data_IF_899257972906
#
_entry.id   IF_899257972906
#
_cell.length_a   1.000
_cell.length_b   1.000
_cell.length_c   1.000
_cell.angle_alpha   90.00
_cell.angle_beta   90.00
_cell.angle_gamma   90.00
#
_symmetry.space_group_name_H-M   'P 1'
#
loop_
_entity.id
_entity.type
_entity.pdbx_description
1 polymer ?
#
# COMPACT_ATOMS: atom_id res chain seq x y z
N UNK A 1 -14.57 29.14 21.96
CA UNK A 1 -14.50 29.36 20.71
C UNK A 1 -14.38 27.78 20.69
N UNK A 2 -15.18 27.34 20.03
CA UNK A 2 -15.54 25.69 19.70
C UNK A 2 -15.00 25.74 18.57
N UNK A 3 -14.28 24.71 18.50
CA UNK A 3 -13.24 24.08 17.04
C UNK A 3 -14.44 22.89 16.75
N UNK A 4 -15.29 23.45 16.01
CA UNK A 4 -16.12 22.18 15.53
C UNK A 4 -14.86 21.25 14.39
N UNK A 5 -15.07 20.01 14.94
CA UNK A 5 -14.00 19.08 14.20
C UNK A 5 -14.94 18.90 12.79
N UNK A 6 -15.15 19.68 11.88
CA UNK A 6 -15.17 18.88 10.29
C UNK A 6 -14.66 17.93 10.16
N UNK A 7 -14.78 16.93 10.33
CA UNK A 7 -14.42 15.55 9.63
C UNK A 7 -14.65 15.82 8.03
N UNK A 8 -13.29 15.63 7.37
CA UNK A 8 -12.79 15.69 6.24
C UNK A 8 -14.03 15.14 5.49
N UNK A 9 -14.55 15.11 4.21
CA UNK A 9 -15.09 14.00 3.16
C UNK A 9 -14.70 12.97 2.53
N UNK A 10 -14.81 11.99 2.52
CA UNK A 10 -14.44 10.88 1.71
C UNK A 10 -13.55 11.51 0.26
N UNK A 11 -14.36 12.16 -0.48
CA UNK A 11 -13.85 13.26 -1.56
C UNK A 11 -12.57 14.09 -0.92
N UNK A 12 -12.70 14.85 -0.48
CA UNK A 12 -11.54 15.74 0.07
C UNK A 12 -10.09 15.06 0.49
N UNK A 13 -10.67 14.02 1.40
CA UNK A 13 -8.91 13.05 1.28
C UNK A 13 -8.34 12.50 0.63
N UNK A 14 -9.91 12.14 -1.01
CA UNK A 14 -8.77 11.38 -1.95
C UNK A 14 -8.66 12.39 -2.80
N UNK A 15 -8.88 13.95 -2.57
CA UNK A 15 -8.14 14.58 -3.46
C UNK A 15 -6.97 15.19 -2.78
N UNK A 16 -6.76 15.13 -1.60
CA UNK A 16 -5.34 15.15 -0.60
C UNK A 16 -4.58 14.19 -0.56
N UNK A 17 -4.92 12.97 -1.08
CA UNK A 17 -4.08 11.62 -1.26
C UNK A 17 -3.49 12.15 -2.39
N UNK A 18 -4.31 12.24 -3.61
CA UNK A 18 -3.62 12.87 -5.08
C UNK A 18 -2.91 13.55 -5.13
N UNK A 19 -2.86 15.21 -4.13
CA UNK A 19 -2.19 16.05 -4.22
C UNK A 19 -0.86 15.47 -3.80
N UNK A 20 -0.54 14.73 -2.49
CA UNK A 20 0.54 14.37 -2.08
C UNK A 20 1.24 13.39 -3.18
N UNK A 21 1.02 12.30 -3.51
CA UNK A 21 1.44 11.15 -4.16
C UNK A 21 2.03 12.05 -5.60
N UNK A 22 1.14 12.32 -6.42
CA UNK A 22 1.67 13.23 -7.28
C UNK A 22 2.77 14.56 -7.41
N UNK A 23 2.85 14.73 -6.25
CA UNK A 23 4.16 15.73 -5.48
C UNK A 23 5.45 14.53 -5.52
N UNK A 24 5.48 13.20 -5.61
CA UNK A 24 6.48 12.42 -5.87
C UNK A 24 7.01 11.77 -7.08
N UNK A 25 8.05 12.61 -7.78
CA UNK A 25 8.36 12.17 -9.35
C UNK A 25 8.67 10.70 -9.08
N UNK A 26 9.58 10.17 -7.87
CA UNK A 26 9.83 8.35 -8.00
C UNK A 26 8.41 7.67 -7.96
N UNK A 27 7.68 7.98 -7.56
CA UNK A 27 6.15 7.14 -7.38
C UNK A 27 5.88 7.07 -8.97
N UNK A 28 5.34 8.82 -9.52
CA UNK A 28 4.74 8.72 -10.76
C UNK A 28 5.53 8.21 -11.65
N UNK A 29 6.58 7.78 -11.66
CA UNK A 29 7.57 7.55 -12.80
C UNK A 29 7.01 5.80 -12.45
N UNK A 30 6.84 5.26 -11.40
CA UNK A 30 6.79 3.94 -11.13
C UNK A 30 5.39 3.42 -11.91
N UNK A 31 4.32 4.37 -11.90
CA UNK A 31 3.34 4.38 -11.94
C UNK A 31 2.65 4.27 -13.27
N UNK A 32 3.88 5.31 -14.05
CA UNK A 32 3.56 5.65 -15.41
C UNK A 32 4.48 4.41 -16.53
N UNK A 33 5.18 4.14 -15.65
CA UNK A 33 6.00 2.68 -16.26
C UNK A 33 5.14 1.81 -16.28
N UNK A 34 4.71 1.29 -15.15
CA UNK A 34 3.38 -0.05 -15.05
C UNK A 34 2.09 0.21 -15.52
N UNK A 35 1.74 1.34 -16.09
CA UNK A 35 0.61 2.08 -17.37
C UNK A 35 0.66 1.31 -18.16
N UNK A 36 2.11 1.52 -18.68
CA UNK A 36 2.70 1.10 -19.86
C UNK A 36 2.95 -0.29 -20.30
N UNK A 37 3.15 -0.94 -19.09
CA UNK A 37 3.29 -2.54 -19.04
C UNK A 37 2.06 -3.25 -19.24
N UNK A 38 0.80 -2.85 -18.95
CA UNK A 38 -0.23 -3.26 -19.32
C UNK A 38 -0.47 -4.45 -18.23
N UNK A 39 0.24 -4.47 -16.87
CA UNK A 39 0.02 -5.73 -15.65
C UNK A 39 -1.62 -5.70 -16.04
N UNK A 40 -2.10 -7.17 -15.89
CA UNK A 40 -3.63 -6.93 -15.45
C UNK A 40 -3.78 -7.31 -14.07
N UNK A 41 -4.92 -6.03 -13.37
CA UNK A 41 -5.10 -5.50 -12.37
C UNK A 41 -4.13 -5.43 -11.17
N UNK A 42 -3.42 -4.25 -11.84
CA UNK A 42 -1.99 -3.58 -11.01
C UNK A 42 -2.20 -2.58 -10.38
N UNK A 43 -2.25 -2.50 -9.05
CA UNK A 43 -1.61 -1.45 -8.14
C UNK A 43 -0.53 -1.29 -7.79
N UNK A 44 0.34 -0.05 -6.86
CA UNK A 44 1.16 0.08 -6.98
C UNK A 44 0.56 0.62 -4.83
N UNK A 45 1.21 -0.32 -3.88
CA UNK A 45 0.62 0.14 -2.39
C UNK A 45 1.74 -0.13 -1.27
N UNK A 46 1.31 0.08 -0.11
CA UNK A 46 2.20 -0.13 0.94
C UNK A 46 3.26 0.96 1.24
N UNK A 47 4.21 1.00 1.55
CA UNK A 47 5.16 2.17 2.61
C UNK A 47 5.02 3.72 1.18
N UNK A 48 4.94 2.68 -0.09
CA UNK A 48 5.34 3.93 -0.97
C UNK A 48 3.69 4.49 -1.66
N UNK A 49 2.71 4.90 -0.69
CA UNK A 49 1.42 4.99 -0.53
C UNK A 49 1.15 5.61 0.41
N UNK A 50 0.73 4.85 1.79
CA UNK A 50 0.83 5.60 2.58
C UNK A 50 2.25 6.06 3.76
N UNK A 51 3.38 6.05 3.72
CA UNK A 51 4.23 6.70 3.91
C UNK A 51 4.47 8.39 3.48
N UNK A 52 4.57 8.63 2.50
CA UNK A 52 4.47 9.96 1.68
C UNK A 52 2.82 10.84 2.77
N UNK A 53 1.99 9.91 2.93
CA UNK A 53 1.10 10.79 3.75
C UNK A 53 1.51 11.26 5.28
N UNK A 54 2.04 10.13 5.81
CA UNK A 54 2.48 10.39 7.12
C UNK A 54 3.95 11.56 7.25
N UNK A 55 4.19 11.12 5.97
CA UNK A 55 5.46 11.94 6.00
C UNK A 55 5.00 13.75 5.94
N UNK A 56 4.15 13.85 4.81
CA UNK A 56 4.15 15.48 4.67
C UNK A 56 3.06 15.88 6.31
N UNK A 57 2.16 14.89 6.71
CA UNK A 57 1.34 15.69 8.09
C UNK A 57 2.37 15.84 9.16
N UNK A 58 3.58 15.19 9.05
CA UNK A 58 4.26 15.05 10.28
C UNK A 58 6.06 16.03 9.66
N UNK A 59 5.61 17.04 8.66
CA UNK A 59 6.73 18.12 8.10
C UNK A 59 8.15 17.12 7.86
N UNK A 60 8.12 16.10 7.28
CA UNK A 60 8.92 14.98 7.00
C UNK A 60 9.82 15.27 5.36
N UNK A 61 10.64 15.08 4.76
CA UNK A 61 10.58 15.15 3.24
C UNK A 61 9.52 13.58 2.62
N UNK A 62 8.57 14.13 2.01
CA UNK A 62 7.63 13.36 1.42
C UNK A 62 8.13 11.27 0.87
N UNK A 63 9.54 11.66 0.93
CA UNK A 63 10.25 10.19 0.37
C UNK A 63 10.79 9.78 1.70
N UNK A 64 10.64 10.25 3.13
CA UNK A 64 11.68 10.26 4.13
C UNK A 64 10.83 8.25 4.38
N UNK A 65 12.46 7.22 4.31
CA UNK A 65 12.21 5.93 4.69
C UNK A 65 11.73 5.08 3.72
N UNK A 66 11.16 5.68 2.54
CA UNK A 66 10.17 4.53 1.20
C UNK A 66 11.46 4.05 0.91
N UNK A 67 11.93 2.53 0.70
CA UNK A 67 12.43 1.70 0.20
C UNK A 67 12.66 1.01 -0.88
N UNK A 68 11.65 1.12 -0.90
CA UNK A 68 10.72 0.18 -2.29
C UNK A 68 9.58 0.53 -2.50
N UNK A 69 9.42 0.35 -3.87
CA UNK A 69 7.78 0.53 -5.06
C UNK A 69 7.45 -1.19 -4.62
N UNK A 70 6.13 -1.50 -4.11
CA UNK A 70 5.37 -2.85 -4.13
C UNK A 70 4.49 -2.68 -5.13
N UNK A 71 4.49 -3.21 -6.06
CA UNK A 71 3.78 -3.25 -7.67
C UNK A 71 3.04 -4.24 -7.79
N UNK A 72 2.17 -4.58 -7.60
CA UNK A 72 1.44 -5.94 -7.06
C UNK A 72 0.78 -6.06 -8.89
N UNK A 73 -0.19 -7.52 -9.31
CA UNK A 73 -0.93 -7.46 -10.46
C UNK A 73 -1.66 -8.35 -9.96
N UNK A 74 -2.66 -9.37 -10.96
CA UNK A 74 -3.27 -9.86 -10.03
C UNK A 74 -3.22 -11.22 -11.62
N UNK A 75 -2.97 -12.29 -11.93
CA UNK A 75 -2.99 -13.13 -12.98
C UNK A 75 -2.81 -14.44 -12.11
N UNK A 76 -4.50 -15.20 -13.07
CA UNK A 76 -4.74 -16.86 -12.08
C UNK A 76 -4.93 -17.50 -13.64
N UNK A 77 -3.79 -17.19 -14.84
CA UNK A 77 -3.31 -18.00 -16.08
C UNK A 77 -2.35 -19.05 -15.63
N UNK A 78 -1.47 -18.51 -15.34
CA UNK A 78 -0.38 -19.13 -15.41
C UNK A 78 0.17 -19.00 -13.74
N UNK A 79 0.21 -20.01 -12.93
CA UNK A 79 0.56 -19.77 -11.44
C UNK A 79 1.93 -20.62 -11.54
N UNK A 80 2.95 -20.38 -12.53
CA UNK A 80 4.20 -20.96 -12.42
C UNK A 80 5.17 -20.13 -11.69
N UNK A 81 6.16 -20.53 -11.20
CA UNK A 81 7.73 -19.60 -10.80
C UNK A 81 7.88 -18.83 -11.76
N UNK A 82 8.04 -19.39 -13.22
CA UNK A 82 8.34 -19.12 -14.67
C UNK A 82 7.98 -17.91 -14.62
N UNK A 83 6.16 -17.90 -15.04
CA UNK A 83 5.39 -16.77 -15.42
C UNK A 83 5.87 -15.82 -14.68
N UNK A 84 5.71 -15.76 -13.21
CA UNK A 84 5.83 -14.42 -12.39
C UNK A 84 7.38 -13.86 -12.78
N UNK A 85 8.54 -15.02 -12.69
CA UNK A 85 9.98 -14.14 -13.58
C UNK A 85 9.88 -13.43 -14.16
N UNK A 86 9.03 -13.98 -15.29
CA UNK A 86 9.24 -13.82 -16.59
C UNK A 86 8.88 -11.85 -16.42
N UNK A 87 7.54 -11.09 -15.76
CA UNK A 87 6.98 -10.63 -15.52
C UNK A 87 7.80 -9.81 -14.67
N UNK A 88 8.41 -9.96 -13.42
CA UNK A 88 9.26 -9.35 -12.48
C UNK A 88 10.56 -8.80 -13.67
N UNK A 89 11.48 -9.65 -14.44
CA UNK A 89 12.40 -9.26 -15.46
C UNK A 89 11.98 -8.56 -16.09
N UNK A 90 10.49 -8.15 -17.03
CA UNK A 90 10.16 -7.30 -18.05
C UNK A 90 9.95 -5.88 -17.47
N UNK A 91 9.57 -6.27 -15.62
CA UNK A 91 9.40 -4.81 -15.13
C UNK A 91 10.53 -4.21 -14.69
N UNK A 92 11.53 -5.14 -14.06
CA UNK A 92 13.14 -4.32 -14.04
C UNK A 92 14.06 -3.62 -14.93
N UNK A 93 13.90 -4.85 -16.30
CA UNK A 93 13.78 -4.17 -17.38
C UNK A 93 13.59 -2.42 -17.67
N UNK A 94 12.76 -2.44 -17.43
CA UNK A 94 11.70 -1.13 -17.77
C UNK A 94 12.30 0.22 -16.59
N UNK A 95 13.31 -0.06 -15.57
CA UNK A 95 13.32 1.02 -14.79
C UNK A 95 15.21 1.26 -14.97
N UNK A 96 15.56 2.51 -14.76
CA UNK A 96 16.99 2.69 -14.35
C UNK A 96 17.43 2.51 -12.96
N UNK A 97 18.58 2.22 -12.15
CA UNK A 97 19.04 2.44 -11.06
C UNK A 97 18.23 4.64 -10.76
N UNK A 98 18.11 4.40 -9.67
CA UNK A 98 18.03 3.56 -8.35
C UNK A 98 16.52 2.87 -8.18
N UNK A 99 15.53 3.02 -9.53
CA UNK A 99 14.09 2.44 -9.32
C UNK A 99 14.20 1.14 -9.62
N UNK A 100 15.32 0.63 -10.18
CA UNK A 100 15.20 -1.25 -11.04
C UNK A 100 15.60 -1.64 -9.79
N UNK A 101 16.11 -1.45 -8.94
CA UNK A 101 16.93 -2.20 -7.60
C UNK A 101 15.51 -1.77 -6.35
N UNK A 102 14.59 -0.37 -6.53
CA UNK A 102 13.43 -0.19 -5.40
C UNK A 102 12.35 -0.96 -5.80
N UNK A 103 12.03 -1.28 -7.07
CA UNK A 103 10.97 -1.56 -7.19
C UNK A 103 10.73 -3.09 -7.29
N UNK A 104 9.38 -4.01 -6.55
CA UNK A 104 9.63 -5.01 -6.28
C UNK A 104 7.99 -5.42 -6.65
N UNK A 105 7.74 -6.55 -7.31
CA UNK A 105 6.70 -6.86 -8.65
C UNK A 105 6.67 -8.24 -7.86
N UNK A 106 5.13 -8.26 -7.48
CA UNK A 106 4.51 -9.56 -7.14
C UNK A 106 3.26 -10.01 -7.41
N UNK A 107 3.10 -11.33 -8.29
CA UNK A 107 1.42 -11.91 -8.74
C UNK A 107 0.98 -12.29 -7.31
N UNK A 108 -0.40 -11.25 -7.26
CA UNK A 108 -1.43 -11.18 -5.86
C UNK A 108 -2.13 -12.81 -6.03
N UNK A 109 -2.40 -13.29 -7.00
CA UNK A 109 -2.78 -14.84 -7.58
C UNK A 109 -1.86 -16.00 -7.07
N UNK A 110 -0.48 -15.45 -6.57
CA UNK A 110 0.03 -16.59 -6.11
C UNK A 110 0.66 -16.34 -4.55
N UNK A 111 0.21 -15.40 -4.05
CA UNK A 111 0.72 -15.34 -2.63
C UNK A 111 0.71 -16.24 -1.94
N UNK A 112 -0.97 -17.12 -1.36
CA UNK A 112 -1.01 -18.11 -0.88
C UNK A 112 -0.38 -19.24 -0.83
N UNK A 113 0.67 -19.27 -2.67
CA UNK A 113 1.59 -20.93 -2.66
C UNK A 113 2.65 -20.71 -1.73
N UNK A 114 3.42 -19.38 -1.13
CA UNK A 114 4.28 -19.24 -0.54
C UNK A 114 4.27 -18.61 0.90
N UNK A 115 2.82 -18.40 0.95
CA UNK A 115 2.61 -16.53 2.77
C UNK A 115 2.63 -17.75 3.78
N UNK A 116 1.94 -19.13 3.76
CA UNK A 116 2.28 -19.60 5.01
C UNK A 116 3.49 -19.99 5.34
N UNK A 117 4.48 -20.91 4.34
CA UNK A 117 5.63 -21.72 4.67
C UNK A 117 6.86 -20.62 5.23
N UNK A 118 6.39 -18.85 4.27
CA UNK A 118 7.43 -17.42 5.12
C UNK A 118 7.22 -17.22 6.03
N UNK A 119 5.66 -17.00 6.20
CA UNK A 119 5.12 -16.33 8.09
C UNK A 119 4.34 -16.92 9.12
N UNK A 120 4.78 -18.65 8.85
CA UNK A 120 3.58 -19.02 9.42
C UNK A 120 1.73 -18.92 9.46
N UNK A 121 1.56 -18.19 8.70
CA UNK A 121 0.20 -17.64 8.93
C UNK A 121 -0.65 -17.86 7.44
N UNK A 122 -1.96 -18.19 7.92
CA UNK A 122 -2.90 -18.81 6.41
C UNK A 122 -2.99 -17.43 5.70
N UNK A 123 -2.60 -17.70 4.52
CA UNK A 123 -3.23 -16.76 3.30
C UNK A 123 -4.09 -16.90 2.56
N UNK A 124 -5.62 -16.98 2.55
CA UNK A 124 -6.27 -17.62 1.31
C UNK A 124 -6.20 -16.90 -0.15
N UNK A 125 -6.12 -17.81 -1.08
CA UNK A 125 -6.27 -17.43 -2.65
C UNK A 125 -7.07 -16.17 -2.60
N UNK A 126 -6.45 -14.97 -3.44
CA UNK A 126 -7.43 -14.05 -3.72
C UNK A 126 -7.81 -14.05 -5.31
N UNK A 127 -8.71 -13.37 -5.37
CA UNK A 127 -9.39 -13.03 -7.01
C UNK A 127 -9.35 -11.66 -7.54
N UNK A 128 -8.47 -10.90 -6.92
CA UNK A 128 -8.26 -9.82 -7.16
C UNK A 128 -7.11 -8.75 -6.44
N UNK A 129 -6.43 -7.92 -7.31
CA UNK A 129 -5.23 -7.01 -5.99
C UNK A 129 -5.81 -6.69 -5.38
N UNK A 130 -6.84 -5.75 -5.62
CA UNK A 130 -7.61 -4.99 -4.43
C UNK A 130 -7.95 -5.71 -2.99
N UNK A 131 -8.35 -7.46 -3.12
CA UNK A 131 -7.89 -7.95 -1.64
C UNK A 131 -6.88 -7.98 -1.03
N UNK A 132 -5.75 -7.81 -1.50
CA UNK A 132 -4.54 -7.81 -1.14
C UNK A 132 -4.60 -7.01 0.00
N UNK A 133 -4.77 -5.73 -0.05
CA UNK A 133 -4.97 -4.38 0.81
C UNK A 133 -5.95 -5.01 1.90
N UNK A 134 -6.85 -5.51 1.74
CA UNK A 134 -7.49 -6.12 3.41
C UNK A 134 -6.94 -7.18 3.93
N UNK A 135 -5.59 -7.53 3.10
CA UNK A 135 -5.07 -8.70 3.75
C UNK A 135 -3.70 -7.71 4.78
N UNK A 136 -3.16 -6.77 4.82
CA UNK A 136 -2.61 -5.90 5.72
C UNK A 136 -2.91 -5.89 7.12
N UNK A 137 -1.98 -6.02 8.02
CA UNK A 137 -1.39 -5.87 9.53
C UNK A 137 -2.67 -4.85 10.02
N UNK A 138 -2.16 -3.81 9.50
CA UNK A 138 -3.19 -2.74 9.97
C UNK A 138 -3.86 -2.06 8.67
N UNK A 139 -4.88 -1.88 8.95
CA UNK A 139 -6.30 -1.10 8.23
C UNK A 139 -6.11 0.07 7.70
N UNK A 140 -5.06 0.95 8.10
CA UNK A 140 -4.35 1.88 7.90
C UNK A 140 -3.52 2.26 7.10
N UNK A 141 -2.90 1.64 6.77
CA UNK A 141 -1.84 0.77 5.35
C UNK A 141 -2.98 0.27 4.49
N UNK A 142 -4.04 -0.14 4.13
CA UNK A 142 -4.57 -1.10 3.21
C UNK A 142 -5.27 0.13 2.43
N UNK A 143 -3.93 1.06 1.64
CA UNK A 143 -4.13 2.05 0.28
C UNK A 143 -3.12 1.51 -0.39
N UNK A 144 -3.98 1.43 -1.99
CA UNK A 144 -3.12 1.46 -2.90
C UNK A 144 -3.68 2.32 -4.21
N UNK A 145 -2.68 2.18 -5.34
CA UNK A 145 -3.42 3.26 -6.42
C UNK A 145 -2.60 2.77 -7.85
N UNK A 146 -3.33 3.28 -8.65
CA UNK A 146 -2.68 3.13 -10.31
C UNK A 146 -3.33 4.52 -10.63
N UNK A 147 -2.13 4.47 -11.87
CA UNK A 147 -2.54 5.47 -12.84
C UNK A 147 -3.28 4.94 -13.95
N UNK A 148 -4.49 5.66 -14.33
CA UNK A 148 -5.55 5.14 -15.15
C UNK A 148 -5.28 6.06 -16.69
N UNK A 149 -5.53 5.63 -17.77
CA UNK A 149 -5.10 6.35 -19.18
C UNK A 149 -5.52 7.57 -19.45
N UNK A 150 -6.60 8.47 -18.77
CA UNK A 150 -6.60 9.36 -18.68
C UNK A 150 -5.90 10.57 -17.54
N UNK A 151 -4.75 9.58 -17.05
CA UNK A 151 -3.85 10.44 -16.13
C UNK A 151 -4.15 10.63 -14.31
N UNK A 152 -6.01 9.83 -14.60
CA UNK A 152 -6.47 10.43 -13.27
C UNK A 152 -5.57 8.91 -12.46
N UNK A 153 -5.41 9.06 -11.23
CA UNK A 153 -4.86 8.21 -9.77
C UNK A 153 -6.56 7.51 -9.23
N UNK A 154 -6.12 6.51 -9.77
CA UNK A 154 -7.43 5.42 -8.98
C UNK A 154 -6.80 4.92 -8.00
N UNK A 155 -8.05 5.51 -6.66
CA UNK A 155 -7.55 4.99 -5.22
C UNK A 155 -8.55 4.17 -5.06
N UNK A 156 -7.65 2.39 -4.61
CA UNK A 156 -8.22 1.59 -3.60
C UNK A 156 -7.66 1.63 -2.13
N UNK A 157 -8.96 1.96 -1.24
CA UNK A 157 -8.88 1.91 0.40
C UNK A 157 -9.81 1.31 0.58
N UNK A 158 -9.94 -0.12 0.79
CA UNK A 158 -11.35 -0.64 1.47
C UNK A 158 -11.73 -0.24 2.83
N UNK A 159 -10.78 0.49 3.59
CA UNK A 159 -10.65 0.78 4.80
C UNK A 159 -11.38 2.25 5.21
N UNK A 160 -11.17 2.84 4.15
CA UNK A 160 -10.97 4.65 3.83
C UNK A 160 -9.54 4.90 4.19
N UNK A 161 -9.74 6.35 4.36
CA UNK A 161 -8.49 7.12 4.70
C UNK A 161 -8.37 8.35 5.67
N UNK A 162 -9.74 7.90 6.40
CA UNK A 162 -9.51 8.57 7.57
C UNK A 162 -8.42 8.76 8.65
N UNK A 163 -8.53 7.39 8.97
CA UNK A 163 -7.53 7.01 9.98
C UNK A 163 -6.30 7.45 9.74
N UNK A 164 -5.83 7.35 8.24
CA UNK A 164 -4.50 7.58 8.09
C UNK A 164 -4.22 9.50 7.90
N UNK A 165 -5.30 10.17 7.43
CA UNK A 165 -4.74 11.40 8.04
C UNK A 165 -5.26 11.69 9.12
N UNK A 166 -5.74 11.49 9.59
CA UNK A 166 -5.62 11.45 11.57
C UNK A 166 -4.89 11.12 12.50
N UNK A 167 -3.70 10.69 11.73
CA UNK A 167 -2.02 10.14 12.08
C UNK A 167 -2.65 8.94 13.08
N UNK A 168 -3.62 8.09 12.86
CA UNK A 168 -4.25 6.68 13.50
C UNK A 168 -3.83 5.41 12.87
N UNK A 169 -3.10 4.83 13.47
CA UNK A 169 -2.65 3.12 12.94
C UNK A 169 -3.41 2.38 14.02
N UNK A 170 -4.40 1.53 13.25
CA UNK A 170 -5.49 0.87 13.53
C UNK A 170 -5.39 -0.55 12.88
N UNK A 171 -5.63 -1.17 14.10
CA UNK A 171 -5.40 -3.21 13.74
C UNK A 171 -6.55 -3.09 12.30
N UNK A 172 -5.59 -4.03 11.66
CA UNK A 172 -6.94 -4.88 10.88
C UNK A 172 -7.70 -5.55 11.75
N UNK A 173 -8.78 -5.54 12.00
CA UNK A 173 -10.01 -6.55 12.69
C UNK A 173 -10.12 -7.58 12.01
N UNK A 174 -10.53 -7.80 10.76
CA UNK A 174 -10.42 -9.16 9.78
C UNK A 174 -9.69 -10.10 9.91
N UNK A 175 -8.34 -9.24 10.23
CA UNK A 175 -7.02 -10.40 10.20
C UNK A 175 -6.11 -10.64 11.23
N UNK A 176 -6.75 -11.13 12.42
CA UNK A 176 -5.05 -11.24 13.05
C UNK A 176 -3.70 -11.32 12.91
N UNK A 177 -2.48 -10.68 13.19
CA UNK A 177 -1.33 -11.41 12.62
C UNK A 177 -0.61 -10.22 13.93
N UNK A 178 0.52 -11.19 13.76
CA UNK A 178 1.72 -10.57 14.51
C UNK A 178 2.43 -9.35 13.58
N UNK A 179 1.96 -9.41 12.37
CA UNK A 179 2.95 -8.44 12.27
C UNK A 179 2.21 -6.73 12.33
N UNK A 180 1.03 -6.51 13.25
CA UNK A 180 1.02 -5.48 13.63
C UNK A 180 1.75 -4.58 14.82
N UNK A 181 2.10 -5.57 15.22
CA UNK A 181 2.99 -5.50 16.51
C UNK A 181 4.76 -4.87 15.92
N UNK A 182 5.06 -5.68 14.81
CA UNK A 182 6.29 -4.68 14.22
C UNK A 182 5.63 -3.91 13.61
N UNK A 183 4.57 -3.25 12.66
CA UNK A 183 4.58 -1.90 12.02
C UNK A 183 4.39 -1.35 12.75
N UNK A 184 3.38 -1.55 14.28
CA UNK A 184 3.79 -0.33 15.45
C UNK A 184 4.89 0.18 16.23
N UNK A 185 5.55 -0.59 16.25
CA UNK A 185 7.03 -0.68 16.94
C UNK A 185 7.95 0.28 15.66
N UNK A 186 8.17 0.19 14.13
CA UNK A 186 8.17 1.19 13.38
C UNK A 186 7.79 2.14 13.41
N UNK A 187 6.50 2.44 13.08
CA UNK A 187 5.43 3.53 13.31
C UNK A 187 6.23 4.51 14.54
N UNK A 188 6.21 3.92 15.46
CA UNK A 188 6.48 4.56 16.91
C UNK A 188 7.77 5.03 16.82
N UNK A 189 9.21 4.83 15.91
CA UNK A 189 10.12 4.88 15.84
C UNK A 189 10.32 6.17 15.03
N UNK A 190 9.52 6.01 13.62
CA UNK A 190 9.43 6.87 12.31
C UNK A 190 8.83 8.05 12.56
N UNK A 191 7.40 7.88 13.31
CA UNK A 191 6.36 8.80 13.10
C UNK A 191 5.71 8.73 14.26
N UNK A 192 6.79 9.24 15.56
CA UNK A 192 6.09 9.32 16.49
C UNK A 192 4.71 9.99 17.55
N UNK A 193 4.09 11.08 15.82
CA UNK A 193 3.09 11.82 16.55
C UNK A 193 2.09 10.87 16.17
N UNK A 194 2.44 9.71 15.53
CA UNK A 194 1.10 8.32 15.47
C UNK A 194 0.48 8.01 16.40
N UNK A 195 -0.88 7.85 16.91
CA UNK A 195 -1.85 7.45 17.68
C UNK A 195 -1.73 6.02 17.07
N UNK A 196 -1.10 4.93 18.23
CA UNK A 196 -1.29 3.10 18.12
C UNK A 196 -2.72 2.95 18.37
N UNK A 197 -3.45 2.72 18.01
CA UNK A 197 -4.85 2.18 18.43
C UNK A 197 -4.30 0.37 19.40
N UNK A 198 -4.78 0.33 19.73
CA UNK A 198 -4.75 -0.94 20.32
C UNK A 198 -6.42 -1.66 19.97
N UNK A 199 -5.76 -2.99 19.82
CA UNK A 199 -7.16 -3.89 19.14
C UNK A 199 -7.97 -3.71 20.00
N UNK A 200 -8.97 -3.50 19.90
CA UNK A 200 -10.46 -3.43 20.93
C UNK A 200 -10.62 -4.69 21.64
N UNK A 201 -10.45 -4.96 22.89
CA UNK A 201 -11.35 -5.77 23.11
C UNK A 201 -12.48 -5.90 22.87
N UNK A 202 -13.13 -7.17 21.93
CA UNK A 202 -14.22 -7.16 21.26
C UNK A 202 -14.90 -8.54 23.55
N UNK A 203 -15.12 -7.59 23.55
CA UNK A 203 -16.15 -8.06 24.48
C UNK A 203 -17.19 -8.95 24.35
N UNK A 204 -17.51 -9.96 24.71
CA UNK A 204 -18.18 -11.22 23.80
C UNK A 204 -19.87 -10.44 23.98
#
# INVERSE_FOLDING_TARGET
MSMTDVKASGSELHERLTAILRAMPPLMRVLTVARRLCLPDWLVFSGAVYQPVLNHLTGRPLDYGIKDYDLAYFDASDLSYEAEDAVIRRVSAAFDEPLRSMVQVRNQARVHLWFETKFGERYPPLSCTAEALERFASATFGVGVRLETDDRLHIVAPFGLADLFALRLVPNFYRKTVGFARASADVRRRWPEVVIENARSVSP
#
